data_IF_984233627628
#
_entry.id   IF_984233627628
#
_cell.length_a   1.000
_cell.length_b   1.000
_cell.length_c   1.000
_cell.angle_alpha   90.00
_cell.angle_beta   90.00
_cell.angle_gamma   90.00
#
_symmetry.space_group_name_H-M   'P 1'
#
loop_
_entity.id
_entity.type
_entity.pdbx_description
1 polymer ?
#
# COMPACT_ATOMS: atom_id res chain seq x y z
N UNK A 1 -24.23 29.09 37.64
CA UNK A 1 -23.35 29.00 36.86
C UNK A 1 -23.16 28.24 35.54
N UNK A 2 -22.71 28.19 34.68
CA UNK A 2 -23.10 27.41 33.52
C UNK A 2 -21.99 26.55 33.26
N UNK A 3 -21.51 25.37 32.82
CA UNK A 3 -20.41 24.97 31.78
C UNK A 3 -21.21 24.21 31.02
N UNK A 4 -21.18 24.78 29.69
CA UNK A 4 -21.45 24.55 28.14
C UNK A 4 -20.21 23.42 27.97
N UNK A 5 -21.27 22.14 28.10
CA UNK A 5 -20.22 21.34 27.87
C UNK A 5 -20.62 21.13 26.06
N UNK A 6 -19.57 21.42 25.50
CA UNK A 6 -19.70 21.73 24.37
C UNK A 6 -19.43 20.18 23.34
N UNK A 7 -20.51 20.13 23.13
CA UNK A 7 -20.50 18.33 22.18
C UNK A 7 -19.94 18.69 21.14
N UNK A 8 -18.25 18.19 21.53
CA UNK A 8 -17.68 17.75 20.49
C UNK A 8 -18.10 16.56 20.17
N UNK A 9 -19.14 17.05 18.56
CA UNK A 9 -19.75 15.71 17.54
C UNK A 9 -18.23 15.14 17.43
N UNK A 10 -18.89 13.58 18.14
CA UNK A 10 -18.02 12.65 18.21
C UNK A 10 -17.86 12.10 17.01
N UNK A 11 -16.07 12.66 16.35
CA UNK A 11 -16.08 11.68 15.30
C UNK A 11 -16.73 10.28 15.19
N UNK A 12 -17.82 10.34 14.03
CA UNK A 12 -18.57 8.87 14.33
C UNK A 12 -17.09 7.95 13.83
N UNK A 13 -16.46 7.36 14.64
CA UNK A 13 -15.66 6.14 13.93
C UNK A 13 -16.05 4.65 13.92
N UNK A 14 -17.22 4.63 12.94
CA UNK A 14 -18.41 3.64 12.87
C UNK A 14 -18.30 3.82 11.25
N UNK A 15 -17.89 3.53 10.44
CA UNK A 15 -17.41 3.25 8.72
C UNK A 15 -16.01 2.33 9.14
N UNK A 16 -16.39 1.09 9.54
CA UNK A 16 -15.38 0.13 9.56
C UNK A 16 -15.13 0.08 7.69
N UNK A 17 -14.43 0.49 7.16
CA UNK A 17 -14.17 0.38 5.49
C UNK A 17 -13.73 -0.38 5.36
N UNK A 18 -13.90 -1.59 4.53
CA UNK A 18 -13.05 -2.89 4.68
C UNK A 18 -11.49 -2.75 3.90
N UNK A 19 -11.83 -1.66 2.98
CA UNK A 19 -10.09 -1.25 2.15
C UNK A 19 -9.18 -0.68 3.19
N UNK A 20 -9.99 0.41 4.13
CA UNK A 20 -8.85 0.82 5.13
C UNK A 20 -8.65 0.38 6.00
N UNK A 21 -9.34 -0.79 6.43
CA UNK A 21 -9.14 -1.91 7.52
C UNK A 21 -7.71 -3.01 6.85
N UNK A 22 -7.88 -3.12 5.56
CA UNK A 22 -7.25 -3.85 4.87
C UNK A 22 -5.76 -3.24 4.61
N UNK A 23 -5.56 -1.63 4.57
CA UNK A 23 -4.46 -0.92 4.12
C UNK A 23 -3.48 -0.90 5.92
N UNK A 24 -4.65 -0.50 6.70
CA UNK A 24 -3.94 -0.51 8.11
C UNK A 24 -3.59 -1.85 8.55
N UNK A 25 -4.22 -3.15 8.39
CA UNK A 25 -3.64 -4.39 8.25
C UNK A 25 -2.01 -4.28 7.63
N UNK A 26 -1.84 -3.84 6.52
CA UNK A 26 -1.03 -4.13 5.60
C UNK A 26 -0.07 -3.13 6.56
N UNK A 27 0.19 -2.03 6.81
CA UNK A 27 0.72 -1.12 6.79
C UNK A 27 0.84 -1.11 8.57
N UNK A 28 0.31 -1.71 9.71
CA UNK A 28 0.13 -1.96 10.49
C UNK A 28 1.12 -3.28 11.36
N UNK A 29 1.65 -4.10 10.67
CA UNK A 29 2.24 -4.73 11.26
C UNK A 29 3.60 -3.96 11.42
N UNK A 30 4.19 -4.56 12.70
CA UNK A 30 5.19 -4.20 13.93
C UNK A 30 6.18 -2.88 13.37
N UNK A 31 6.57 -2.69 11.66
CA UNK A 31 7.03 -1.67 10.90
C UNK A 31 6.80 -1.80 9.78
N UNK A 32 5.78 -0.70 9.05
CA UNK A 32 6.15 -0.49 7.75
C UNK A 32 7.15 -0.39 6.88
N UNK A 33 7.91 -0.07 7.25
CA UNK A 33 9.66 -0.92 6.85
C UNK A 33 9.76 -2.28 6.22
N UNK A 34 8.55 -2.91 6.66
CA UNK A 34 8.74 -4.85 6.09
C UNK A 34 7.77 -4.39 4.70
N UNK A 35 7.17 -4.23 4.51
CA UNK A 35 6.18 -4.05 3.37
C UNK A 35 7.12 -3.58 1.97
N UNK A 36 7.78 -2.40 2.26
CA UNK A 36 8.72 -1.50 1.73
C UNK A 36 10.19 -2.25 2.12
N UNK A 37 10.66 -3.05 2.35
CA UNK A 37 12.19 -3.74 2.54
C UNK A 37 11.67 -5.21 1.51
N UNK A 38 10.12 -5.44 1.52
CA UNK A 38 10.30 -6.60 0.89
C UNK A 38 9.59 -6.30 -0.99
N UNK A 39 9.22 -4.91 -0.63
CA UNK A 39 9.45 -4.44 -2.29
C UNK A 39 10.21 -4.15 -3.12
N UNK A 40 11.45 -3.47 -2.44
CA UNK A 40 12.43 -3.48 -2.70
C UNK A 40 13.42 -5.09 -3.24
N UNK A 41 13.27 -5.61 -2.33
CA UNK A 41 13.83 -7.19 -2.16
C UNK A 41 13.18 -7.91 -3.70
N UNK A 42 11.65 -8.05 -3.81
CA UNK A 42 11.33 -8.31 -4.85
C UNK A 42 11.57 -7.67 -5.91
N UNK A 43 11.38 -6.44 -6.11
CA UNK A 43 12.06 -5.43 -7.12
C UNK A 43 13.49 -6.24 -7.89
N UNK A 44 14.56 -6.43 -6.81
CA UNK A 44 15.93 -6.66 -7.43
C UNK A 44 15.57 -8.31 -7.85
N UNK A 45 14.87 -9.46 -7.29
CA UNK A 45 15.10 -10.85 -7.78
C UNK A 45 14.37 -10.58 -8.99
N UNK A 46 13.32 -9.34 -9.27
CA UNK A 46 12.99 -9.42 -10.73
C UNK A 46 13.74 -9.15 -11.67
N UNK A 47 14.34 -7.92 -11.23
CA UNK A 47 15.32 -7.35 -12.11
C UNK A 47 16.67 -8.22 -12.50
N UNK A 48 16.94 -8.69 -11.66
CA UNK A 48 18.18 -10.41 -11.72
C UNK A 48 17.62 -11.19 -12.56
N UNK A 49 15.97 -11.35 -12.85
CA UNK A 49 15.64 -12.86 -13.35
C UNK A 49 15.37 -12.29 -14.68
N UNK A 50 14.75 -10.61 -15.19
CA UNK A 50 14.36 -10.34 -16.56
C UNK A 50 14.84 -9.43 -17.05
N UNK A 51 16.26 -8.47 -16.19
CA UNK A 51 16.84 -7.46 -16.56
C UNK A 51 16.44 -6.29 -17.30
N UNK A 52 14.82 -6.57 -16.17
CA UNK A 52 13.90 -5.28 -16.62
C UNK A 52 13.09 -5.43 -15.54
N UNK A 53 12.94 -4.43 -15.12
CA UNK A 53 11.98 -3.79 -13.64
C UNK A 53 10.08 -4.37 -14.21
N UNK A 54 9.54 -5.09 -13.08
CA UNK A 54 8.16 -5.16 -13.11
C UNK A 54 7.25 -4.15 -13.03
N UNK A 55 6.22 -4.21 -13.75
CA UNK A 55 5.05 -2.85 -13.86
C UNK A 55 4.60 -3.37 -12.01
N UNK A 56 3.62 -1.77 -12.04
CA UNK A 56 2.97 -1.98 -11.34
C UNK A 56 2.61 -3.34 -10.55
N UNK A 57 0.55 -4.02 -11.06
CA UNK A 57 0.65 -5.13 -11.19
C UNK A 57 1.55 -6.42 -11.04
N UNK A 58 2.75 -6.33 -11.26
CA UNK A 58 3.41 -7.56 -11.41
C UNK A 58 4.36 -7.31 -9.70
N UNK A 59 4.27 -6.21 -9.59
CA UNK A 59 5.12 -6.27 -8.30
C UNK A 59 3.89 -6.56 -7.25
N UNK A 60 2.84 -6.03 -7.23
CA UNK A 60 1.89 -6.43 -5.94
C UNK A 60 1.55 -8.24 -6.45
N UNK A 61 1.45 -8.69 -7.52
CA UNK A 61 1.46 -10.19 -7.92
C UNK A 61 2.75 -11.02 -6.92
N UNK A 62 3.61 -10.64 -7.23
CA UNK A 62 4.54 -10.82 -6.68
C UNK A 62 5.00 -10.63 -5.18
N UNK A 63 3.93 -9.93 -4.23
CA UNK A 63 4.22 -9.55 -3.06
C UNK A 63 3.44 -9.80 -2.33
N UNK A 64 2.13 -9.98 -3.16
CA UNK A 64 0.70 -10.28 -2.40
C UNK A 64 0.22 -11.24 -2.63
N UNK A 65 0.04 -12.50 -1.76
CA UNK A 65 -1.46 -13.73 -2.04
C UNK A 65 -2.21 -13.61 -0.80
N UNK A 66 -3.30 -13.55 -1.44
CA UNK A 66 -3.99 -13.73 -3.12
C UNK A 66 -3.35 -12.58 -3.84
N UNK A 67 -3.01 -12.46 -4.96
CA UNK A 67 -3.22 -11.54 -6.03
C UNK A 67 -4.53 -11.11 -6.43
N UNK A 68 -5.26 -11.86 -5.82
CA UNK A 68 -7.47 -11.09 -6.03
C UNK A 68 -7.61 -10.50 -4.85
N UNK A 69 -7.33 -9.13 -5.00
CA UNK A 69 -7.44 -8.41 -3.32
C UNK A 69 -8.62 -8.19 -3.08
N UNK A 70 -10.15 -8.19 -4.74
CA UNK A 70 -11.25 -8.08 -4.38
C UNK A 70 -11.91 -9.66 -4.09
N UNK A 71 -11.39 -10.66 -3.98
CA UNK A 71 -11.50 -11.73 -3.39
C UNK A 71 -11.71 -11.91 -1.66
N UNK A 72 -10.65 -11.06 -1.07
CA UNK A 72 -10.22 -11.37 0.40
C UNK A 72 -10.78 -9.84 0.88
N UNK A 73 -10.76 -8.95 0.28
CA UNK A 73 -11.36 -7.74 0.90
C UNK A 73 -13.16 -8.00 1.04
N UNK A 74 -14.00 -8.17 1.98
CA UNK A 74 -14.99 -8.42 2.31
C UNK A 74 -15.83 -7.05 2.36
N UNK A 75 -15.94 -6.16 1.29
CA UNK A 75 -16.80 -5.34 0.66
C UNK A 75 -18.23 -5.64 -0.07
N UNK A 76 -19.24 -6.33 0.26
CA UNK A 76 -20.38 -6.70 -0.07
C UNK A 76 -21.68 -5.54 0.12
N UNK A 77 -20.89 -4.52 0.85
CA UNK A 77 -22.32 -3.16 0.32
C UNK A 77 -22.09 -2.19 -1.09
N UNK A 78 -20.73 -2.05 -1.75
CA UNK A 78 -20.19 -1.31 -2.24
C UNK A 78 -20.26 -2.20 -3.89
N UNK A 79 -20.48 -1.17 -4.73
CA UNK A 79 -21.00 -1.71 -6.23
C UNK A 79 -19.40 -2.37 -6.58
N UNK A 80 -18.76 -3.19 -7.58
CA UNK A 80 -17.84 -3.65 -7.95
C UNK A 80 -16.98 -2.65 -8.37
N UNK A 81 -17.58 -1.93 -9.61
CA UNK A 81 -17.08 -0.81 -10.09
C UNK A 81 -15.89 0.02 -9.19
N UNK A 82 -16.78 0.38 -7.51
CA UNK A 82 -16.19 0.82 -6.78
C UNK A 82 -15.20 0.51 -5.74
N UNK A 83 -15.72 -0.78 -5.85
CA UNK A 83 -14.18 -2.08 -5.11
C UNK A 83 -12.59 -1.79 -6.12
N UNK A 84 -12.77 -2.12 -7.47
CA UNK A 84 -12.12 -2.00 -8.05
C UNK A 84 -11.49 -0.58 -8.12
N UNK A 85 -12.25 0.60 -8.34
CA UNK A 85 -11.42 1.98 -8.22
C UNK A 85 -10.81 2.20 -6.53
N UNK A 86 -11.28 1.43 -5.46
CA UNK A 86 -10.89 1.34 -4.05
C UNK A 86 -9.27 0.77 -4.08
N UNK A 87 -9.21 -0.82 -4.91
CA UNK A 87 -8.39 -1.23 -4.68
C UNK A 87 -6.90 -0.72 -5.60
N UNK A 88 -7.55 -0.28 -6.34
CA UNK A 88 -6.19 0.82 -7.47
C UNK A 88 -5.94 1.82 -6.03
N UNK A 89 -6.61 2.74 -5.76
CA UNK A 89 -5.80 3.40 -4.99
C UNK A 89 -5.49 3.08 -3.79
N UNK A 90 -6.09 2.29 -3.14
CA UNK A 90 -4.64 1.21 -2.26
C UNK A 90 -3.46 0.95 -2.85
N UNK A 91 -3.35 0.48 -4.13
CA UNK A 91 -2.16 -0.20 -4.76
C UNK A 91 -1.32 0.93 -5.03
N UNK A 92 -2.34 2.24 -5.69
CA UNK A 92 -1.20 3.52 -5.32
C UNK A 92 -0.25 4.42 -4.65
N UNK A 93 -1.39 4.11 -3.47
CA UNK A 93 -0.98 4.33 -2.00
C UNK A 93 0.40 3.65 -1.88
N UNK A 94 0.92 2.64 -1.73
CA UNK A 94 1.59 2.00 -1.68
C UNK A 94 2.58 2.11 -2.78
N UNK A 95 2.52 2.38 -4.14
CA UNK A 95 3.50 2.46 -4.85
C UNK A 95 4.12 3.62 -4.15
N UNK A 96 3.39 4.77 -4.28
CA UNK A 96 3.96 6.02 -3.40
C UNK A 96 4.62 6.02 -2.33
N UNK A 97 4.02 5.17 -1.39
CA UNK A 97 4.70 5.19 0.15
C UNK A 97 6.28 3.94 -0.06
N UNK A 98 6.45 3.22 -1.02
CA UNK A 98 7.68 2.67 -1.19
C UNK A 98 8.33 3.70 -1.98
N UNK A 99 8.13 4.12 -2.83
CA UNK A 99 8.78 5.37 -3.30
C UNK A 99 9.43 6.26 -2.51
N UNK A 100 8.76 7.03 -1.64
CA UNK A 100 8.41 7.87 -0.59
C UNK A 100 9.46 7.26 0.27
N UNK A 101 9.60 6.16 0.78
CA UNK A 101 10.67 5.39 1.26
C UNK A 101 12.17 5.14 1.13
N UNK A 102 11.81 5.67 -0.45
CA UNK A 102 13.53 5.39 -1.10
C UNK A 102 13.46 3.89 -1.44
N UNK A 103 12.34 2.22 -1.49
CA UNK A 103 12.35 0.98 -1.60
C UNK A 103 12.40 1.02 -3.07
N UNK A 104 11.64 1.48 -3.88
CA UNK A 104 11.46 1.85 -5.03
C UNK A 104 11.47 3.60 -6.04
N UNK A 105 12.19 3.11 -7.03
CA UNK A 105 11.93 4.08 -7.83
C UNK A 105 10.55 4.11 -8.59
N UNK A 106 9.85 5.30 -8.85
CA UNK A 106 8.18 4.97 -9.23
C UNK A 106 7.78 6.49 -10.38
N UNK A 107 7.48 6.61 -11.57
CA UNK A 107 6.95 7.79 -11.68
C UNK A 107 5.51 7.87 -11.94
N UNK A 108 4.45 7.92 -10.89
CA UNK A 108 3.18 7.84 -11.76
C UNK A 108 2.88 8.91 -12.91
N UNK A 109 2.09 8.05 -13.59
CA UNK A 109 1.70 8.58 -14.84
C UNK A 109 2.72 8.19 -16.04
N UNK A 110 4.20 7.79 -15.90
CA UNK A 110 4.74 7.80 -16.94
C UNK A 110 5.87 6.54 -16.71
N UNK A 111 6.10 5.71 -15.32
CA UNK A 111 6.85 5.02 -15.22
C UNK A 111 5.90 3.33 -15.52
N UNK A 112 6.20 3.08 -16.73
CA UNK A 112 5.31 1.21 -16.92
C UNK A 112 5.99 -0.11 -15.97
N UNK A 113 7.31 1.08 -15.82
CA UNK A 113 8.93 -0.23 -15.14
C UNK A 113 8.95 0.47 -13.74
N UNK A 114 8.95 -0.49 -12.93
CA UNK A 114 9.17 -0.21 -11.42
C UNK A 114 10.75 -0.49 -11.37
N UNK A 115 11.74 1.05 -10.64
CA UNK A 115 13.27 0.49 -10.48
C UNK A 115 13.51 -0.07 -9.19
N UNK A 116 14.26 -0.95 -8.61
CA UNK A 116 15.18 -0.83 -7.24
C UNK A 116 15.29 0.48 -6.67
N UNK A 117 15.01 1.06 -5.81
CA UNK A 117 15.12 2.16 -4.81
C UNK A 117 16.67 1.85 -4.37
N UNK A 118 17.38 3.20 -3.32
CA UNK A 118 18.29 3.07 -2.82
C UNK A 118 18.19 2.48 -1.01
N UNK A 119 19.51 1.63 -0.90
CA UNK A 119 19.79 0.84 -0.21
C UNK A 119 19.84 2.00 1.82
N UNK A 120 19.37 3.50 1.65
CA UNK A 120 19.34 4.41 2.26
C UNK A 120 18.01 4.18 3.48
N UNK A 121 17.13 3.51 3.38
CA UNK A 121 15.97 3.07 3.81
C UNK A 121 16.35 1.82 4.97
N UNK A 122 17.51 0.98 4.31
CA UNK A 122 17.99 -0.41 5.33
C UNK A 122 18.57 0.21 6.28
N UNK A 123 19.23 1.63 6.34
CA UNK A 123 20.77 1.94 7.15
C UNK A 123 20.29 2.17 8.44
N UNK A 124 18.72 2.40 9.03
CA UNK A 124 18.47 2.84 10.36
C UNK A 124 17.97 1.88 11.50
N UNK A 125 18.96 1.33 11.35
CA UNK A 125 19.31 0.52 12.56
C UNK A 125 20.89 -0.08 13.16
N UNK A 126 21.27 0.62 13.81
CA UNK A 126 22.83 0.79 14.33
C UNK A 126 22.62 0.43 15.88
#
# INVERSE_FOLDING_TARGET
MGFDFVAMDGFQMVVRDPFLEALIRVVSEPNGSSTARHAYEATCEWWDEHSQGPTGAELFESMFEPADWLAVIDDSGRPRANQEAQVQLLRDWFLLYWSRTGAISFIAGSDLVIRPGSPAFLTRES
#
